data_IF_542412859885
#
_entry.id   IF_542412859885
#
_cell.length_a   1.000
_cell.length_b   1.000
_cell.length_c   1.000
_cell.angle_alpha   90.00
_cell.angle_beta   90.00
_cell.angle_gamma   90.00
#
_symmetry.space_group_name_H-M   'P 1'
#
loop_
_entity.id
_entity.type
_entity.pdbx_description
1 polymer ?
#
# COMPACT_ATOMS: atom_id res chain seq x y z
N UNK A 1 -3.37 -14.59 -26.30
CA UNK A 1 -2.60 -14.58 -24.93
C UNK A 1 -3.08 -14.92 -23.74
N UNK A 2 -2.52 -15.92 -22.83
CA UNK A 2 -2.91 -16.13 -21.68
C UNK A 2 -1.99 -14.94 -20.73
N UNK A 3 -2.49 -14.27 -20.31
CA UNK A 3 -2.07 -13.13 -19.11
C UNK A 3 -1.52 -13.84 -18.48
N UNK A 4 -0.35 -14.71 -18.10
CA UNK A 4 -0.34 -15.28 -16.48
C UNK A 4 -0.05 -14.20 -15.24
N UNK A 5 -1.33 -14.60 -14.79
CA UNK A 5 -1.35 -14.00 -13.00
C UNK A 5 0.14 -14.00 -12.73
N UNK A 6 0.74 -13.22 -13.02
CA UNK A 6 1.88 -12.85 -12.12
C UNK A 6 1.77 -11.85 -10.66
N UNK A 7 2.18 -12.93 -10.28
CA UNK A 7 1.98 -11.90 -8.69
C UNK A 7 2.78 -11.30 -7.81
N UNK A 8 3.31 -9.86 -7.63
CA UNK A 8 4.39 -9.51 -7.05
C UNK A 8 4.33 -9.03 -5.50
N UNK A 9 5.32 -9.18 -4.90
CA UNK A 9 5.51 -8.84 -3.58
C UNK A 9 6.78 -7.78 -3.16
N UNK A 10 5.86 -6.96 -2.75
CA UNK A 10 6.69 -5.69 -2.92
C UNK A 10 7.09 -5.34 -0.86
N UNK A 11 8.32 -5.05 -0.35
CA UNK A 11 9.21 -4.81 0.71
C UNK A 11 9.52 -3.64 0.65
N UNK A 12 9.84 -2.73 1.93
CA UNK A 12 10.85 -2.02 2.19
C UNK A 12 12.43 -2.56 2.33
N UNK A 13 13.07 -2.39 1.23
CA UNK A 13 14.69 -2.32 1.50
C UNK A 13 15.37 -3.01 2.56
N UNK A 14 14.53 -1.74 3.64
CA UNK A 14 15.42 -2.30 4.97
C UNK A 14 15.07 -3.95 5.88
N UNK A 15 13.92 -4.36 5.61
CA UNK A 15 12.78 -5.47 5.71
C UNK A 15 11.95 -4.99 6.65
N UNK A 16 11.82 -3.62 6.90
CA UNK A 16 10.60 -3.13 8.11
C UNK A 16 9.53 -3.35 7.23
N UNK A 17 8.50 -3.39 8.29
CA UNK A 17 6.65 -2.55 7.62
C UNK A 17 6.38 -1.45 7.58
N UNK A 18 5.89 -1.05 6.69
CA UNK A 18 5.12 0.11 6.60
C UNK A 18 3.54 0.17 6.77
N UNK A 19 2.95 1.50 7.03
CA UNK A 19 1.67 1.85 7.08
C UNK A 19 1.55 2.42 5.40
N UNK A 20 -0.15 2.17 5.43
CA UNK A 20 -1.03 2.85 4.29
C UNK A 20 -1.55 4.11 4.50
N UNK A 21 -1.19 5.21 4.43
CA UNK A 21 -2.00 6.27 4.64
C UNK A 21 -3.78 5.79 4.00
N UNK A 22 -4.80 5.85 4.71
CA UNK A 22 -5.67 5.34 4.61
C UNK A 22 -6.99 6.57 5.27
N UNK A 23 -8.35 6.80 4.46
CA UNK A 23 -9.20 7.39 4.77
C UNK A 23 -10.49 6.55 5.37
N UNK A 24 -10.95 6.81 6.27
CA UNK A 24 -11.93 5.98 6.54
C UNK A 24 -13.44 6.76 6.60
N UNK A 25 -14.87 6.44 6.81
CA UNK A 25 -16.36 7.05 6.59
C UNK A 25 -17.20 6.08 7.53
N UNK A 26 -17.43 7.04 8.68
CA UNK A 26 -18.63 6.31 9.74
C UNK A 26 -19.77 5.58 8.31
N UNK A 27 -20.43 4.59 9.31
CA UNK A 27 -21.17 3.88 8.84
C UNK A 27 -22.43 4.89 9.06
N UNK A 28 -22.95 4.82 7.66
CA UNK A 28 -23.98 6.26 7.39
C UNK A 28 -25.47 4.82 6.51
N UNK A 29 -26.40 5.33 7.21
CA UNK A 29 -27.51 5.09 7.47
C UNK A 29 -27.37 3.36 6.89
N UNK A 30 -27.41 2.53 5.92
CA UNK A 30 -27.23 1.57 4.76
C UNK A 30 -26.29 0.82 4.41
N UNK A 31 -24.80 2.00 4.90
CA UNK A 31 -23.56 1.69 4.11
C UNK A 31 -22.78 1.38 5.56
N UNK A 32 -22.22 0.25 4.93
CA UNK A 32 -20.91 -0.09 6.58
C UNK A 32 -20.33 0.87 6.46
N UNK A 33 -19.17 0.77 7.32
CA UNK A 33 -18.15 1.31 7.92
C UNK A 33 -17.09 1.40 7.12
N UNK A 34 -16.85 1.83 6.11
CA UNK A 34 -15.71 1.43 4.67
C UNK A 34 -14.45 2.45 5.11
N UNK A 35 -13.45 1.89 4.32
CA UNK A 35 -11.74 2.85 4.56
C UNK A 35 -11.30 2.62 3.04
N UNK A 36 -10.97 3.78 2.32
CA UNK A 36 -9.78 3.61 1.17
C UNK A 36 -8.57 4.21 1.48
N UNK A 37 -7.62 3.45 0.73
CA UNK A 37 -6.21 3.29 0.78
C UNK A 37 -5.96 4.58 -0.12
N UNK A 38 -5.00 5.60 0.20
CA UNK A 38 -4.66 6.86 -0.88
C UNK A 38 -3.71 6.21 -1.68
N UNK A 39 -3.52 6.21 -2.82
CA UNK A 39 -2.80 6.05 -3.73
C UNK A 39 -2.17 7.27 -4.37
N UNK A 40 -0.57 6.48 -4.39
CA UNK A 40 0.51 8.06 -5.04
C UNK A 40 1.15 6.90 -6.50
N UNK A 41 1.73 8.20 -7.31
CA UNK A 41 2.58 7.33 -8.39
C UNK A 41 3.37 6.55 -8.25
N UNK A 42 3.37 4.98 -8.61
CA UNK A 42 4.40 4.83 -8.31
C UNK A 42 5.96 4.76 -8.59
N UNK A 43 6.73 4.45 -7.38
CA UNK A 43 8.42 4.40 -7.80
C UNK A 43 9.11 4.28 -8.84
N UNK A 44 10.49 4.40 -9.56
CA UNK A 44 10.75 3.54 -10.65
C UNK A 44 10.76 1.96 -10.53
N UNK A 45 11.10 1.63 -9.51
CA UNK A 45 11.35 -0.05 -9.16
C UNK A 45 9.73 -0.27 -9.33
N UNK A 46 7.87 -0.10 -9.24
CA UNK A 46 7.28 -0.39 -9.19
C UNK A 46 6.82 -0.06 -10.25
N UNK A 47 6.66 0.36 -10.57
CA UNK A 47 5.96 1.71 -11.76
C UNK A 47 6.39 0.35 -13.11
N UNK A 48 7.32 -0.38 -13.37
CA UNK A 48 7.36 -1.42 -13.97
C UNK A 48 6.34 -2.45 -14.29
N UNK A 49 5.76 -2.51 -12.78
CA UNK A 49 4.49 -3.85 -12.92
C UNK A 49 3.44 -2.86 -12.78
N UNK A 50 2.68 -1.38 -11.91
CA UNK A 50 2.10 -1.03 -11.32
C UNK A 50 2.29 0.40 -11.75
N UNK A 51 1.08 1.18 -12.41
CA UNK A 51 1.34 2.58 -12.29
C UNK A 51 1.00 3.68 -10.63
N UNK A 52 0.50 2.98 -10.44
CA UNK A 52 0.54 3.49 -8.85
C UNK A 52 0.55 2.76 -7.74
N UNK A 53 0.75 3.24 -6.28
CA UNK A 53 0.75 2.13 -5.28
C UNK A 53 0.59 2.65 -4.52
N UNK A 54 -0.15 2.05 -2.79
CA UNK A 54 -0.50 2.66 -1.87
C UNK A 54 0.38 3.89 -1.07
N UNK A 55 0.25 4.65 -0.80
CA UNK A 55 0.88 6.04 -0.35
C UNK A 55 1.81 5.60 1.30
N UNK A 56 2.62 5.44 1.07
CA UNK A 56 3.41 4.93 2.65
C UNK A 56 3.73 5.81 3.25
N UNK A 57 2.95 5.73 4.63
CA UNK A 57 3.08 6.21 6.25
C UNK A 57 4.39 5.65 7.02
N UNK A 58 5.35 6.41 6.78
CA UNK A 58 6.86 5.54 8.33
C UNK A 58 6.03 5.42 8.99
N UNK A 59 6.58 4.35 10.05
CA UNK A 59 6.41 4.55 11.61
C UNK A 59 6.65 5.86 12.36
N UNK A 60 7.54 6.86 12.02
CA UNK A 60 7.70 7.74 12.49
C UNK A 60 6.32 8.95 12.51
N UNK A 61 6.17 8.74 11.13
CA UNK A 61 4.76 9.67 10.54
C UNK A 61 3.87 9.54 10.96
N UNK A 62 3.48 7.96 11.53
CA UNK A 62 2.07 7.81 11.75
C UNK A 62 1.03 8.71 12.36
N UNK A 63 1.73 9.44 14.06
CA UNK A 63 0.99 10.78 14.28
C UNK A 63 0.47 11.82 13.58
N UNK A 64 2.05 11.72 12.73
CA UNK A 64 1.77 12.98 11.76
C UNK A 64 0.51 13.35 10.78
N UNK A 65 0.43 11.74 10.43
CA UNK A 65 -0.82 11.26 9.48
C UNK A 65 -2.30 11.30 10.34
N UNK A 66 -2.49 10.64 11.63
CA UNK A 66 -3.49 10.50 12.38
C UNK A 66 -4.27 11.91 12.68
N UNK A 67 -3.18 12.86 13.47
CA UNK A 67 -3.69 14.22 14.14
C UNK A 67 -3.35 15.36 13.06
N UNK A 68 -2.51 14.67 11.59
CA UNK A 68 -2.87 16.31 10.90
C UNK A 68 -2.01 17.30 11.44
N UNK A 69 -0.62 16.84 11.51
CA UNK A 69 -0.01 17.76 12.20
C UNK A 69 0.96 18.34 11.39
N UNK A 70 1.16 18.24 10.13
CA UNK A 70 1.72 18.20 8.80
C UNK A 70 1.00 18.14 7.51
N UNK A 71 1.31 19.25 6.52
CA UNK A 71 0.34 19.25 5.31
C UNK A 71 0.49 17.69 4.59
N UNK A 72 -0.75 17.21 4.34
CA UNK A 72 -0.82 16.12 3.46
C UNK A 72 0.31 15.91 2.30
N UNK A 73 0.41 16.85 1.69
CA UNK A 73 1.04 16.57 0.50
C UNK A 73 2.93 16.50 1.03
N UNK A 74 3.20 16.76 2.29
CA UNK A 74 4.15 16.01 3.06
C UNK A 74 4.50 14.68 3.32
N UNK A 75 3.01 14.48 3.04
CA UNK A 75 3.29 12.63 3.24
C UNK A 75 3.15 12.24 2.45
N UNK A 76 1.76 12.42 1.71
CA UNK A 76 1.44 11.96 0.04
C UNK A 76 2.86 11.99 -0.54
N UNK A 77 4.07 11.36 -0.76
CA UNK A 77 4.67 11.72 -1.98
C UNK A 77 5.02 10.23 -2.30
N UNK A 78 5.91 10.27 -3.87
CA UNK A 78 6.27 8.64 -4.33
C UNK A 78 7.27 8.80 -3.61
N UNK A 79 7.53 7.59 -2.87
CA UNK A 79 8.65 7.16 -2.43
C UNK A 79 10.22 7.20 -3.16
N UNK A 80 11.24 7.75 -3.44
CA UNK A 80 12.52 7.58 -3.78
C UNK A 80 12.77 6.18 -4.57
N UNK A 81 13.86 6.25 -5.03
CA UNK A 81 14.40 5.34 -5.81
C UNK A 81 15.12 4.33 -4.53
N UNK A 82 15.00 3.22 -4.79
CA UNK A 82 15.85 2.25 -3.80
C UNK A 82 15.08 2.10 -2.46
N UNK A 83 13.90 2.46 -2.67
CA UNK A 83 12.89 2.73 -1.24
C UNK A 83 12.37 0.56 -1.46
N UNK A 84 12.35 0.34 -2.13
CA UNK A 84 11.90 -1.06 -2.36
C UNK A 84 12.37 -2.37 -2.98
N UNK A 85 12.23 -3.42 -1.96
CA UNK A 85 12.48 -4.99 -3.01
C UNK A 85 11.12 -5.57 -3.55
N UNK A 86 11.14 -6.37 -4.70
CA UNK A 86 10.63 -6.50 -5.82
C UNK A 86 10.71 -8.01 -5.40
N UNK A 87 9.55 -9.03 -5.22
CA UNK A 87 9.75 -10.74 -5.61
C UNK A 87 8.61 -11.01 -6.32
N UNK A 88 8.91 -11.52 -7.25
CA UNK A 88 7.90 -12.57 -8.14
C UNK A 88 7.72 -13.69 -7.22
N UNK A 89 6.52 -13.77 -6.88
CA UNK A 89 5.54 -14.92 -6.30
C UNK A 89 4.89 -15.84 -6.80
N UNK A 90 5.51 -17.02 -7.44
CA UNK A 90 4.55 -17.83 -7.73
C UNK A 90 3.11 -18.17 -7.17
N UNK A 91 2.37 -18.39 -8.30
CA UNK A 91 0.92 -18.41 -7.85
C UNK A 91 1.09 -19.88 -7.08
N UNK A 92 1.47 -20.12 -5.97
CA UNK A 92 1.35 -21.50 -5.03
C UNK A 92 0.10 -21.69 -4.66
N UNK A 93 -0.30 -23.06 -3.96
CA UNK A 93 -1.59 -22.56 -3.64
C UNK A 93 -1.99 -22.50 -2.70
N UNK A 94 -3.18 -20.98 -3.22
CA UNK A 94 -3.63 -20.50 -2.15
C UNK A 94 -4.41 -20.94 -1.30
N UNK A 95 -3.66 -20.64 0.47
CA UNK A 95 -4.48 -21.30 1.71
C UNK A 95 -6.30 -21.26 1.34
N UNK A 96 -6.61 -22.54 1.69
CA UNK A 96 -8.09 -22.68 1.96
C UNK A 96 -8.56 -21.85 2.96
N UNK A 97 -9.74 -21.78 3.18
CA UNK A 97 -9.85 -20.49 4.44
C UNK A 97 -9.76 -20.72 5.72
N UNK A 98 -9.50 -20.20 6.58
CA UNK A 98 -9.35 -20.36 7.98
C UNK A 98 -10.85 -20.45 7.98
N UNK A 99 -11.66 -21.38 8.10
CA UNK A 99 -13.18 -21.61 8.55
C UNK A 99 -13.15 -21.82 9.96
N UNK A 100 -13.90 -20.46 10.74
CA UNK A 100 -14.10 -20.38 12.08
C UNK A 100 -14.95 -21.57 12.22
#
# INVERSE_FOLDING_TARGET
MTVKDRCYRVRLDDGNFFYLAGVWEPAMADYPLAFRIITVAANPEVSRYQDRHGAIILRRQVMHWLDKNVPEVDLLETPPARTFVIEEITSGPRQPALVL
#
